data_IF_706893031358
#
_entry.id   IF_706893031358
#
_cell.length_a   1.000
_cell.length_b   1.000
_cell.length_c   1.000
_cell.angle_alpha   90.00
_cell.angle_beta   90.00
_cell.angle_gamma   90.00
#
_symmetry.space_group_name_H-M   'P 1'
#
loop_
_entity.id
_entity.type
_entity.pdbx_description
1 polymer ?
#
# COMPACT_ATOMS: atom_id res chain seq x y z
N UNK A 1 23.89 -20.81 -11.02
CA UNK A 1 23.45 -20.13 -12.03
C UNK A 1 23.85 -18.88 -11.68
N UNK A 2 24.79 -18.13 -12.49
CA UNK A 2 24.86 -16.69 -12.89
C UNK A 2 23.67 -16.26 -13.20
N UNK A 3 23.29 -14.92 -12.58
CA UNK A 3 22.23 -13.97 -12.87
C UNK A 3 22.78 -13.75 -14.20
N UNK A 4 21.90 -14.09 -15.39
CA UNK A 4 22.46 -12.73 -16.84
C UNK A 4 21.41 -11.59 -16.64
N UNK A 5 20.97 -11.71 -15.89
CA UNK A 5 20.33 -9.65 -15.74
C UNK A 5 21.85 -8.97 -15.96
N UNK A 6 21.48 -7.43 -16.79
CA UNK A 6 22.38 -6.56 -16.53
C UNK A 6 22.65 -6.06 -15.41
N UNK A 7 23.74 -5.65 -14.84
CA UNK A 7 23.18 -4.90 -13.43
C UNK A 7 23.86 -3.56 -13.57
N UNK A 8 22.63 -2.64 -13.60
CA UNK A 8 22.86 -1.28 -13.44
C UNK A 8 23.51 -0.88 -12.26
N UNK A 9 24.81 -0.05 -12.51
CA UNK A 9 25.40 0.87 -11.25
C UNK A 9 24.42 2.09 -11.24
N UNK A 10 22.89 2.32 -10.44
CA UNK A 10 22.23 3.84 -10.35
C UNK A 10 22.71 4.92 -9.67
N UNK A 11 23.08 5.72 -10.18
CA UNK A 11 23.47 7.42 -9.77
C UNK A 11 22.50 7.96 -8.82
N UNK A 12 21.75 8.16 -7.61
CA UNK A 12 19.98 8.29 -7.64
C UNK A 12 20.74 9.43 -5.99
N UNK A 13 20.45 10.65 -5.80
CA UNK A 13 20.37 11.68 -4.83
C UNK A 13 20.21 10.67 -3.63
N UNK A 14 20.55 11.10 -2.27
CA UNK A 14 20.62 10.44 -1.12
C UNK A 14 19.36 10.48 -0.27
N UNK A 15 18.63 12.21 -0.61
CA UNK A 15 17.15 11.80 -0.25
C UNK A 15 16.06 10.96 -1.22
N UNK A 16 16.08 10.18 -2.17
CA UNK A 16 15.74 9.40 -2.80
C UNK A 16 15.95 7.87 -2.48
N UNK A 17 17.31 7.47 -1.83
CA UNK A 17 17.78 6.16 -1.75
C UNK A 17 17.02 6.26 -0.71
N UNK A 18 16.80 7.31 0.40
CA UNK A 18 16.28 7.09 1.71
C UNK A 18 14.95 7.02 1.83
N UNK A 19 13.92 7.60 0.28
CA UNK A 19 12.61 7.50 0.18
C UNK A 19 12.51 5.30 -0.02
N UNK A 20 13.37 5.23 -1.03
CA UNK A 20 13.60 3.64 -1.59
C UNK A 20 13.92 3.12 -0.18
N UNK A 21 15.01 3.22 0.59
CA UNK A 21 15.03 2.24 1.97
C UNK A 21 13.58 2.31 3.01
N UNK A 22 13.35 3.62 3.35
CA UNK A 22 11.79 3.12 3.93
C UNK A 22 10.78 2.32 3.48
N UNK A 23 10.51 2.54 2.21
CA UNK A 23 9.39 1.89 1.33
C UNK A 23 9.61 0.29 1.26
N UNK A 24 10.86 -0.29 1.24
CA UNK A 24 11.60 -1.10 1.36
C UNK A 24 10.95 -1.83 2.72
N UNK A 25 11.94 -1.12 3.52
CA UNK A 25 11.49 -1.99 4.98
C UNK A 25 9.71 -1.94 5.07
N UNK A 26 9.31 -0.85 4.92
CA UNK A 26 7.67 -1.14 4.81
C UNK A 26 6.81 -2.23 4.40
N UNK A 27 7.31 -2.45 3.20
CA UNK A 27 6.98 -3.15 1.87
C UNK A 27 7.26 -4.73 2.37
N UNK A 28 8.46 -5.16 2.84
CA UNK A 28 9.17 -6.14 3.79
C UNK A 28 10.20 -7.04 2.41
N UNK A 29 10.38 -5.48 1.80
CA UNK A 29 11.50 -6.15 0.23
C UNK A 29 12.85 -5.64 0.87
N UNK A 30 13.77 -5.83 0.17
CA UNK A 30 14.72 -5.44 -0.08
C UNK A 30 15.48 -3.92 -1.04
N UNK A 31 15.82 -3.13 -0.53
CA UNK A 31 16.24 -2.02 -1.58
C UNK A 31 16.03 -2.00 -2.98
N UNK A 32 17.10 -3.23 -3.64
CA UNK A 32 16.92 -3.57 -4.98
C UNK A 32 15.16 -3.87 -5.07
N UNK A 33 15.16 -4.91 -4.56
CA UNK A 33 13.65 -5.74 -5.23
C UNK A 33 12.25 -4.36 -5.06
N UNK A 34 12.14 -3.69 -4.15
CA UNK A 34 11.55 -2.37 -4.50
C UNK A 34 11.63 -1.82 -5.06
N UNK A 35 12.82 -1.35 -5.87
CA UNK A 35 13.06 -0.49 -6.90
C UNK A 35 12.89 -1.01 -8.45
N UNK A 36 13.03 -2.75 -8.29
CA UNK A 36 12.28 -3.35 -9.10
C UNK A 36 10.92 -3.37 -9.27
N UNK A 37 10.85 -3.66 -8.48
CA UNK A 37 8.83 -3.92 -8.34
C UNK A 37 8.23 -2.49 -8.68
N UNK A 38 8.83 -0.86 -8.66
CA UNK A 38 8.67 -0.02 -8.90
C UNK A 38 8.33 0.43 -10.18
N UNK A 39 9.63 0.03 -10.87
CA UNK A 39 9.74 0.01 -12.67
C UNK A 39 8.70 -1.37 -12.78
N UNK A 40 8.81 -2.51 -12.97
CA UNK A 40 7.85 -3.46 -13.62
C UNK A 40 6.58 -2.72 -13.37
N UNK A 41 5.71 -2.37 -12.41
CA UNK A 41 4.53 -1.48 -12.02
C UNK A 41 4.42 -0.34 -12.94
N UNK A 42 5.74 0.53 -12.95
CA UNK A 42 5.49 1.74 -14.29
C UNK A 42 4.80 1.22 -15.75
N UNK A 43 5.76 0.14 -15.84
CA UNK A 43 5.31 -0.32 -16.94
C UNK A 43 4.18 -1.39 -17.74
N UNK A 44 3.45 -1.38 -16.38
CA UNK A 44 2.13 -1.74 -16.88
C UNK A 44 0.70 -1.16 -17.82
N UNK A 45 0.87 0.04 -17.71
CA UNK A 45 -0.05 0.91 -18.39
C UNK A 45 0.76 1.07 -19.52
N UNK A 46 2.18 0.91 -19.69
CA UNK A 46 2.84 1.18 -21.33
C UNK A 46 2.93 0.41 -22.23
N UNK A 47 2.66 -0.75 -21.30
CA UNK A 47 2.51 -2.81 -22.75
C UNK A 47 1.75 -2.07 -23.60
N UNK A 48 2.17 -2.00 -24.98
CA UNK A 48 1.02 -2.10 -25.80
C UNK A 48 -0.39 -2.71 -26.21
N UNK A 49 -1.40 -3.01 -25.99
CA UNK A 49 -2.83 -3.47 -26.14
C UNK A 49 -2.37 -4.93 -26.67
N UNK A 50 -0.94 -5.21 -27.97
CA UNK A 50 -1.28 -6.00 -28.60
C UNK A 50 -0.44 -7.82 -27.84
N UNK A 51 -0.07 -7.09 -26.54
CA UNK A 51 0.50 -8.85 -26.40
C UNK A 51 -0.18 -9.09 -24.95
N UNK A 52 -0.99 -9.70 -24.91
CA UNK A 52 -1.56 -10.52 -23.61
C UNK A 52 -0.52 -10.78 -22.78
N UNK A 53 -0.76 -10.27 -21.49
CA UNK A 53 0.77 -10.81 -20.20
C UNK A 53 0.57 -12.13 -19.87
N UNK A 54 1.43 -12.79 -19.73
CA UNK A 54 1.42 -14.51 -19.46
C UNK A 54 0.31 -14.53 -17.89
N UNK A 55 -0.07 -15.14 -17.63
CA UNK A 55 -0.58 -15.64 -16.41
C UNK A 55 0.37 -15.49 -15.14
N UNK A 56 1.32 -16.34 -15.17
CA UNK A 56 2.60 -16.52 -14.47
C UNK A 56 2.91 -14.82 -14.20
N UNK A 57 3.27 -14.25 -15.01
CA UNK A 57 3.43 -12.69 -14.99
C UNK A 57 2.95 -11.95 -14.03
N UNK A 58 1.23 -12.04 -14.48
CA UNK A 58 0.37 -11.12 -14.02
C UNK A 58 -0.16 -11.53 -12.10
N UNK A 59 -0.03 -12.90 -12.14
CA UNK A 59 0.04 -13.57 -10.85
C UNK A 59 1.13 -12.71 -9.76
N UNK A 60 2.44 -12.54 -10.42
CA UNK A 60 3.71 -11.79 -9.82
C UNK A 60 3.68 -10.42 -9.85
N UNK A 61 3.41 -9.82 -10.71
CA UNK A 61 2.44 -8.38 -10.72
C UNK A 61 1.28 -7.97 -9.76
N UNK A 62 0.22 -9.00 -9.75
CA UNK A 62 -0.28 -8.79 -8.46
C UNK A 62 -0.14 -8.48 -7.56
N UNK A 63 0.74 -9.76 -6.99
CA UNK A 63 1.62 -9.95 -5.49
C UNK A 63 2.36 -8.98 -5.37
N UNK A 64 2.87 -8.59 -6.22
CA UNK A 64 4.13 -7.32 -5.98
C UNK A 64 2.76 -5.99 -5.49
N UNK A 65 1.57 -5.49 -6.71
CA UNK A 65 1.39 -4.58 -6.28
C UNK A 65 0.49 -4.47 -4.79
N UNK A 66 0.04 -5.95 -4.50
CA UNK A 66 -0.82 -6.05 -3.37
C UNK A 66 0.26 -5.82 -1.83
N UNK A 67 1.17 -5.91 -1.89
CA UNK A 67 2.60 -5.37 -0.88
C UNK A 67 2.78 -4.16 -0.70
N UNK A 68 1.74 -3.00 -1.79
CA UNK A 68 1.95 -1.83 -1.30
C UNK A 68 0.68 -1.33 -0.45
N UNK A 69 -0.31 -2.28 -0.68
CA UNK A 69 -1.43 -1.64 -0.35
C UNK A 69 -1.72 -1.66 1.73
N UNK A 70 -1.25 -2.54 2.18
CA UNK A 70 -1.34 -2.01 3.72
C UNK A 70 -0.47 -0.29 3.88
N UNK A 71 0.38 -0.28 3.26
CA UNK A 71 1.12 0.97 3.27
C UNK A 71 0.39 2.06 3.03
N UNK A 72 -0.76 2.09 2.11
CA UNK A 72 -1.15 3.09 1.15
C UNK A 72 -2.66 3.36 1.94
N UNK A 73 -2.93 1.97 2.73
CA UNK A 73 -4.36 1.75 3.92
C UNK A 73 -4.07 3.26 4.85
N UNK A 74 -2.37 2.66 5.35
CA UNK A 74 -2.32 3.41 6.33
C UNK A 74 -2.03 4.71 6.49
N UNK A 75 -1.20 4.97 5.51
CA UNK A 75 -0.76 6.42 4.79
C UNK A 75 -2.63 7.29 5.02
N UNK A 76 -3.22 7.04 4.11
CA UNK A 76 -4.10 7.14 4.17
C UNK A 76 -5.14 7.97 5.20
N UNK A 77 -5.42 6.60 6.05
CA UNK A 77 -5.44 6.34 7.83
C UNK A 77 -5.47 7.85 8.11
N UNK A 78 -4.01 7.84 8.56
CA UNK A 78 -3.24 8.98 9.14
C UNK A 78 -3.00 10.26 8.72
N UNK A 79 -3.29 10.47 7.06
CA UNK A 79 -3.75 11.83 6.71
C UNK A 79 -5.28 12.24 7.00
N UNK A 80 -6.49 11.28 6.66
CA UNK A 80 -7.75 11.83 6.95
C UNK A 80 -7.86 12.33 8.35
N UNK A 81 -7.31 11.24 9.32
CA UNK A 81 -7.32 12.25 10.59
C UNK A 81 -6.76 13.08 11.13
N UNK A 82 -4.98 13.23 10.55
CA UNK A 82 -4.49 14.02 10.71
C UNK A 82 -5.44 15.72 10.25
N UNK A 83 -6.22 15.28 8.88
CA UNK A 83 -6.88 16.69 7.97
C UNK A 83 -7.93 16.78 9.44
N UNK A 84 -8.57 16.05 9.93
CA UNK A 84 -10.03 15.86 10.67
C UNK A 84 -9.71 17.33 12.10
N UNK A 85 -8.61 16.73 12.67
CA UNK A 85 -8.06 17.38 13.71
C UNK A 85 -7.74 18.74 13.00
N UNK A 86 -7.02 18.77 12.31
CA UNK A 86 -6.46 20.24 11.81
C UNK A 86 -7.54 21.01 11.64
N UNK A 87 -8.55 20.62 11.42
CA UNK A 87 -10.00 21.26 10.97
C UNK A 87 -11.02 20.92 12.52
N UNK A 88 -10.90 20.82 13.36
CA UNK A 88 -11.64 20.41 14.45
C UNK A 88 -12.36 19.49 14.68
N UNK A 89 -12.75 18.83 13.79
CA UNK A 89 -13.28 17.68 13.60
C UNK A 89 -13.16 16.10 14.98
N UNK A 90 -13.98 16.08 14.77
CA UNK A 90 -14.06 14.68 15.98
C UNK A 90 -13.80 13.24 15.35
N UNK A 91 -14.53 13.76 14.40
CA UNK A 91 -14.08 11.81 13.37
C UNK A 91 -13.54 12.49 12.14
N UNK A 92 -13.10 10.91 11.31
CA UNK A 92 -12.51 10.86 9.89
C UNK A 92 -13.17 9.70 9.04
N UNK A 93 -13.63 10.00 7.93
CA UNK A 93 -13.80 9.02 7.46
C UNK A 93 -12.50 8.69 5.95
N UNK A 94 -12.63 7.46 5.95
CA UNK A 94 -11.47 7.35 4.76
C UNK A 94 -11.72 6.53 3.94
N UNK A 95 -11.62 6.13 2.44
CA UNK A 95 -12.18 5.35 1.39
C UNK A 95 -11.01 5.01 0.84
N UNK A 96 -11.36 3.94 0.27
CA UNK A 96 -10.20 2.98 -0.22
C UNK A 96 -11.01 2.06 -1.28
N UNK A 97 -12.07 2.32 -1.88
CA UNK A 97 -12.90 1.80 -2.89
C UNK A 97 -11.90 1.70 -4.28
N UNK A 98 -11.05 2.58 -4.63
CA UNK A 98 -10.18 2.46 -5.64
C UNK A 98 -8.90 2.09 -5.70
N UNK A 99 -8.66 1.17 -4.50
CA UNK A 99 -7.98 -0.08 -4.06
C UNK A 99 -8.31 -1.30 -4.44
N UNK A 100 -9.79 -1.25 -4.56
CA UNK A 100 -10.70 -2.69 -4.39
C UNK A 100 -10.11 -3.32 -3.61
N UNK A 101 -10.22 -3.77 -2.66
CA UNK A 101 -9.80 -4.46 -1.53
C UNK A 101 -10.71 -5.48 -1.30
N UNK A 102 -12.15 -5.49 -1.60
CA UNK A 102 -12.90 -6.83 -2.17
C UNK A 102 -12.21 -8.04 -3.08
N UNK A 103 -11.75 -7.43 -4.22
CA UNK A 103 -10.35 -8.17 -4.92
C UNK A 103 -9.77 -9.30 -4.17
N UNK A 104 -8.93 -8.78 -3.14
CA UNK A 104 -8.06 -9.64 -2.67
C UNK A 104 -8.59 -10.92 -1.91
N UNK A 105 -7.93 -11.76 -2.02
CA UNK A 105 -8.25 -12.86 -1.30
C UNK A 105 -9.07 -12.69 0.39
N UNK A 106 -9.87 -13.32 0.72
CA UNK A 106 -10.62 -13.00 1.58
C UNK A 106 -9.85 -12.90 2.84
N UNK A 107 -8.90 -13.55 2.88
CA UNK A 107 -7.90 -13.77 4.39
C UNK A 107 -7.17 -12.96 4.52
N UNK A 108 -6.39 -12.06 3.26
CA UNK A 108 -6.03 -11.00 2.79
C UNK A 108 -6.47 -9.68 3.17
N UNK A 109 -7.57 -9.65 3.12
CA UNK A 109 -8.63 -8.49 3.44
C UNK A 109 -8.74 -8.25 4.64
N UNK A 110 -9.08 -9.91 5.40
CA UNK A 110 -9.56 -9.68 6.99
C UNK A 110 -7.87 -9.33 7.70
N UNK A 111 -7.32 -10.42 7.46
CA UNK A 111 -6.01 -9.59 8.30
C UNK A 111 -5.09 -7.97 8.05
N UNK A 112 -5.51 -7.61 6.85
CA UNK A 112 -5.80 -6.20 6.52
C UNK A 112 -6.34 -5.17 7.74
N UNK A 113 -7.46 -5.44 7.17
CA UNK A 113 -8.72 -5.05 8.57
C UNK A 113 -8.35 -4.89 10.19
N UNK A 114 -8.06 -6.20 10.23
CA UNK A 114 -7.61 -6.24 11.81
C UNK A 114 -6.27 -5.85 12.08
N UNK A 115 -5.26 -5.78 10.77
CA UNK A 115 -4.01 -4.90 11.76
C UNK A 115 -3.82 -4.03 11.76
N UNK A 116 -4.93 -2.57 11.17
CA UNK A 116 -5.44 -1.34 11.14
C UNK A 116 -6.32 -1.57 12.35
N UNK A 117 -7.39 -2.49 12.61
CA UNK A 117 -7.95 -2.03 13.90
C UNK A 117 -7.12 -2.27 14.68
N UNK A 118 -6.33 -3.31 15.15
CA UNK A 118 -5.81 -3.28 16.02
C UNK A 118 -4.53 -2.16 16.20
N UNK A 119 -3.80 -1.39 15.59
CA UNK A 119 -2.98 -0.12 15.44
C UNK A 119 -4.21 1.15 15.34
N UNK A 120 -5.42 1.11 15.37
CA UNK A 120 -6.21 2.03 15.83
C UNK A 120 -6.56 2.24 17.37
N UNK A 121 -7.17 0.86 17.73
CA UNK A 121 -7.40 0.65 18.67
C UNK A 121 -6.12 0.75 20.82
N UNK A 122 -5.18 0.68 19.63
CA UNK A 122 -4.14 0.73 20.58
C UNK A 122 -3.56 2.30 20.84
N UNK A 123 -4.08 2.98 19.72
CA UNK A 123 -4.06 4.12 19.72
C UNK A 123 -5.02 4.93 20.32
N UNK A 124 -6.50 4.18 20.91
CA UNK A 124 -7.12 4.79 21.60
C UNK A 124 -8.56 5.51 20.45
N UNK A 125 -8.46 5.14 19.45
CA UNK A 125 -9.53 5.64 18.21
C UNK A 125 -10.47 4.36 18.30
N UNK A 126 -12.02 4.89 18.31
CA UNK A 126 -13.09 4.29 17.99
C UNK A 126 -13.28 4.10 16.83
N UNK A 127 -13.75 2.92 16.32
CA UNK A 127 -14.05 3.12 14.35
C UNK A 127 -14.61 1.59 14.30
N UNK A 128 -15.51 2.20 13.13
CA UNK A 128 -16.07 1.32 12.47
C UNK A 128 -15.86 0.88 10.70
N UNK A 129 -15.91 -0.23 10.46
CA UNK A 129 -15.98 -1.09 9.05
C UNK A 129 -17.11 -0.81 8.32
N UNK A 130 -17.36 -0.04 7.32
CA UNK A 130 -18.21 -0.39 6.35
C UNK A 130 -17.64 -1.13 5.12
N UNK A 131 -18.18 -2.32 5.26
CA UNK A 131 -17.05 -3.55 4.56
C UNK A 131 -15.25 -3.28 4.25
N UNK A 132 -14.84 -3.92 3.41
CA UNK A 132 -13.42 -3.44 3.41
C UNK A 132 -12.89 -1.80 2.75
N UNK A 133 -14.11 -1.25 1.79
CA UNK A 133 -13.20 -0.24 1.16
C UNK A 133 -13.75 1.13 2.07
N UNK A 134 -14.40 1.35 3.25
CA UNK A 134 -14.32 2.60 3.75
C UNK A 134 -14.38 2.17 5.28
N UNK A 135 -13.97 2.87 6.12
CA UNK A 135 -13.55 2.89 7.47
C UNK A 135 -13.84 4.48 8.40
N UNK A 136 -15.25 4.35 9.34
CA UNK A 136 -15.45 6.02 10.18
C UNK A 136 -14.61 5.78 11.42
N UNK A 137 -14.01 6.87 11.66
CA UNK A 137 -12.72 6.38 12.87
C UNK A 137 -13.00 7.76 13.71
N UNK A 138 -13.50 7.96 14.79
CA UNK A 138 -13.59 8.62 15.92
C UNK A 138 -12.95 8.67 17.29
N UNK A 139 -12.55 9.87 17.69
CA UNK A 139 -11.51 10.06 18.66
C UNK A 139 -11.98 11.05 19.89
N UNK A 140 -13.18 11.75 19.79
CA UNK A 140 -13.63 12.37 20.69
C UNK A 140 -15.08 12.11 21.58
N UNK A 141 -15.43 11.73 22.51
CA UNK A 141 -16.37 11.14 23.53
C UNK A 141 -17.20 12.17 23.68
N UNK A 142 -18.10 12.51 22.80
CA UNK A 142 -19.09 13.22 23.23
C UNK A 142 -20.77 12.29 22.99
#
# INVERSE_FOLDING_TARGET
MSRTDPQFNLRIPEALRDQVMAAAKENGRSATAEILARLELSFLGETSAEELMPAGKAKQMSTIARQSIPATVKKRIVESINQAVSMGHASASVDFSDLSLEALPEEDAIALMDAFSEMLSNAGYEFEWDGPDSVWIRFDTI
#
